data_IF_207986637268
#
_entry.id   IF_207986637268
#
_cell.length_a   1.000
_cell.length_b   1.000
_cell.length_c   1.000
_cell.angle_alpha   90.00
_cell.angle_beta   90.00
_cell.angle_gamma   90.00
#
_symmetry.space_group_name_H-M   'P 1'
#
loop_
_entity.id
_entity.type
_entity.pdbx_description
1 polymer ?
#
# COMPACT_ATOMS: atom_id res chain seq x y z
N UNK A 1 -14.77 -11.52 -13.46
CA UNK A 1 -14.52 -10.30 -14.35
C UNK A 1 -15.10 -9.00 -14.87
N UNK A 2 -16.43 -8.85 -15.69
CA UNK A 2 -16.92 -7.46 -16.04
C UNK A 2 -17.83 -6.53 -14.67
N UNK A 3 -17.72 -7.59 -13.69
CA UNK A 3 -18.19 -6.30 -12.49
C UNK A 3 -16.85 -5.43 -12.28
N UNK A 4 -15.35 -6.54 -12.02
CA UNK A 4 -14.17 -5.87 -11.76
C UNK A 4 -14.01 -4.69 -12.66
N UNK A 5 -14.05 -5.10 -13.45
CA UNK A 5 -13.57 -3.95 -14.87
C UNK A 5 -14.37 -2.63 -14.82
N UNK A 6 -16.19 -2.72 -14.86
CA UNK A 6 -16.89 -1.98 -14.12
C UNK A 6 -17.03 -1.13 -13.41
N UNK A 7 -16.51 -1.79 -12.45
CA UNK A 7 -15.86 -1.23 -10.49
C UNK A 7 -14.74 -0.55 -10.84
N UNK A 8 -13.70 -0.27 -11.19
CA UNK A 8 -12.11 -0.01 -11.96
C UNK A 8 -12.79 1.44 -13.06
N UNK A 9 -13.74 0.83 -13.66
CA UNK A 9 -14.27 2.07 -14.38
C UNK A 9 -14.70 3.01 -13.69
N UNK A 10 -15.33 2.85 -13.04
CA UNK A 10 -16.29 3.92 -11.98
C UNK A 10 -15.09 4.68 -11.06
N UNK A 11 -14.24 3.89 -10.48
CA UNK A 11 -13.14 4.33 -9.49
C UNK A 11 -12.17 5.45 -10.32
N UNK A 12 -11.94 5.30 -12.01
CA UNK A 12 -10.92 5.29 -12.94
C UNK A 12 -11.76 7.17 -13.04
N UNK A 13 -13.02 6.96 -13.23
CA UNK A 13 -13.80 8.33 -13.97
C UNK A 13 -13.98 9.22 -12.86
N UNK A 14 -13.96 8.55 -11.13
CA UNK A 14 -14.03 9.66 -10.43
C UNK A 14 -12.46 10.15 -9.97
N UNK A 15 -11.61 9.57 -10.33
CA UNK A 15 -10.60 10.40 -10.25
C UNK A 15 -9.64 10.88 -11.64
N UNK A 16 -10.65 10.81 -12.38
CA UNK A 16 -10.62 11.50 -14.00
C UNK A 16 -11.15 13.13 -13.24
N UNK A 17 -12.56 12.92 -12.82
CA UNK A 17 -13.17 13.91 -12.57
C UNK A 17 -12.10 15.31 -11.52
N UNK A 18 -11.29 14.98 -10.83
CA UNK A 18 -10.57 16.45 -10.16
C UNK A 18 -9.50 15.31 -8.42
N UNK A 19 -8.97 16.16 -8.71
CA UNK A 19 -8.04 16.18 -7.07
C UNK A 19 -8.57 16.05 -6.03
N UNK A 20 -9.08 17.11 -6.14
CA UNK A 20 -9.67 17.71 -4.52
C UNK A 20 -11.64 17.33 -4.42
N UNK A 21 -12.01 16.79 -5.54
CA UNK A 21 -13.07 16.04 -5.49
C UNK A 21 -12.58 14.51 -4.79
N UNK A 22 -11.39 13.92 -5.02
CA UNK A 22 -11.34 12.63 -4.88
C UNK A 22 -10.79 12.65 -3.69
N UNK A 23 -9.80 13.45 -2.96
CA UNK A 23 -9.43 13.22 -1.96
C UNK A 23 -10.74 13.58 -0.62
N UNK A 24 -11.57 14.56 -1.16
CA UNK A 24 -12.96 14.77 -0.36
C UNK A 24 -13.68 13.18 -0.14
N UNK A 25 -13.82 12.74 -1.25
CA UNK A 25 -14.33 11.24 -1.41
C UNK A 25 -13.49 9.88 -0.75
N UNK A 26 -12.11 10.20 -0.68
CA UNK A 26 -11.40 9.16 0.13
C UNK A 26 -11.62 9.38 1.48
N UNK A 27 -11.79 10.68 1.84
CA UNK A 27 -12.25 10.61 3.51
C UNK A 27 -13.48 10.52 3.74
N UNK A 28 -14.63 10.69 3.06
CA UNK A 28 -15.85 9.40 3.17
C UNK A 28 -15.66 8.43 3.13
N UNK A 29 -14.80 7.67 2.19
CA UNK A 29 -14.56 6.54 2.08
C UNK A 29 -13.98 5.53 3.32
N UNK A 30 -13.25 6.43 3.76
CA UNK A 30 -11.88 6.16 4.80
C UNK A 30 -12.85 5.83 6.34
N UNK A 31 -14.07 6.73 6.58
CA UNK A 31 -14.71 6.85 7.56
C UNK A 31 -15.58 5.45 7.69
N UNK A 32 -16.17 4.93 6.41
CA UNK A 32 -16.99 4.20 6.26
C UNK A 32 -16.48 2.81 6.59
N UNK A 33 -14.99 2.90 6.42
CA UNK A 33 -14.15 1.42 6.35
C UNK A 33 -13.80 1.69 7.97
N UNK A 34 -12.98 2.64 8.71
CA UNK A 34 -13.22 2.67 9.90
C UNK A 34 -14.05 1.91 11.14
N UNK A 35 -15.64 2.58 10.48
CA UNK A 35 -16.59 2.24 11.35
C UNK A 35 -16.76 1.27 11.23
N UNK A 36 -16.29 0.14 9.93
CA UNK A 36 -16.70 -1.43 9.49
C UNK A 36 -15.59 -1.95 10.69
N UNK A 37 -14.75 -1.90 10.92
CA UNK A 37 -13.70 -1.99 11.82
C UNK A 37 -13.89 -2.17 13.12
N UNK A 38 -14.50 -0.95 13.69
CA UNK A 38 -15.20 -0.92 15.00
C UNK A 38 -16.02 -1.24 15.37
N UNK A 39 -16.99 -1.55 13.99
CA UNK A 39 -18.21 -2.80 14.35
C UNK A 39 -17.76 -4.03 14.63
N UNK A 40 -16.43 -4.74 13.90
CA UNK A 40 -16.10 -5.51 13.98
C UNK A 40 -15.00 -5.97 15.66
N UNK A 41 -14.31 -4.41 16.04
CA UNK A 41 -13.92 -4.51 17.17
C UNK A 41 -14.97 -4.68 18.36
N UNK A 42 -16.27 -4.25 18.23
CA UNK A 42 -16.83 -3.89 19.01
C UNK A 42 -17.41 -5.47 19.87
N UNK A 43 -18.01 -6.09 18.43
CA UNK A 43 -18.80 -7.20 18.48
C UNK A 43 -17.68 -8.38 19.09
N UNK A 44 -16.45 -8.47 18.50
CA UNK A 44 -15.62 -9.09 19.26
C UNK A 44 -15.35 -9.23 20.92
N UNK A 45 -15.22 -7.84 21.12
CA UNK A 45 -15.36 -7.40 22.92
C UNK A 45 -16.90 -7.76 23.96
N UNK A 46 -17.41 -7.60 22.53
CA UNK A 46 -19.10 -8.01 23.14
C UNK A 46 -19.14 -9.40 23.55
N UNK A 47 -18.60 -10.56 22.34
CA UNK A 47 -18.77 -11.47 22.57
C UNK A 47 -17.73 -12.34 23.48
N UNK A 48 -16.49 -11.62 23.75
CA UNK A 48 -15.37 -12.00 24.81
C UNK A 48 -16.05 -11.56 25.93
N UNK A 49 -17.27 -10.68 26.47
CA UNK A 49 -17.49 -10.30 27.78
C UNK A 49 -18.69 -11.03 27.84
N UNK A 50 -19.03 -12.35 26.94
CA UNK A 50 -20.28 -12.93 27.10
C UNK A 50 -19.77 -14.44 27.56
N UNK A 51 -18.06 -14.43 27.58
CA UNK A 51 -17.69 -15.31 28.19
C UNK A 51 -17.37 -16.80 26.97
N UNK A 52 -17.65 -16.60 26.20
CA UNK A 52 -18.16 -17.58 25.24
C UNK A 52 -16.83 -17.41 24.24
N UNK A 53 -15.20 -17.32 24.98
CA UNK A 53 -14.10 -17.01 23.84
C UNK A 53 -13.17 -17.65 24.87
N UNK A 54 -12.50 -18.31 23.61
CA UNK A 54 -11.06 -18.98 24.40
C UNK A 54 -9.60 -18.10 24.48
N UNK A 55 -9.94 -17.24 25.09
CA UNK A 55 -8.20 -16.13 25.57
C UNK A 55 -6.92 -17.24 25.25
N UNK A 56 -6.91 -18.62 25.03
CA UNK A 56 -6.17 -19.58 25.35
C UNK A 56 -5.73 -19.69 23.83
N UNK A 57 -6.15 -19.19 22.63
CA UNK A 57 -5.70 -19.60 21.60
C UNK A 57 -4.80 -18.14 20.83
N UNK A 58 -5.51 -16.68 21.68
CA UNK A 58 -4.62 -15.62 21.61
C UNK A 58 -3.46 -15.63 22.20
N UNK A 59 -3.09 -16.61 23.28
CA UNK A 59 -1.73 -16.82 23.64
C UNK A 59 -1.17 -18.03 23.38
N UNK A 60 -1.84 -19.00 22.64
CA UNK A 60 -1.07 -20.23 22.21
C UNK A 60 -0.12 -19.95 20.82
N UNK A 61 1.44 -19.83 21.37
CA UNK A 61 1.73 -19.91 20.48
C UNK A 61 2.26 -21.54 19.31
N UNK A 62 1.54 -21.86 18.74
CA UNK A 62 1.81 -22.89 17.68
C UNK A 62 2.22 -22.62 16.25
N UNK A 63 4.03 -22.82 16.33
CA UNK A 63 4.44 -22.63 15.69
C UNK A 63 4.70 -24.04 14.30
N UNK A 64 4.73 -24.34 14.11
CA UNK A 64 4.65 -25.32 13.01
C UNK A 64 5.87 -26.25 13.47
N UNK A 65 6.37 -27.25 13.49
CA UNK A 65 7.32 -27.78 14.02
C UNK A 65 8.36 -28.16 13.85
N UNK A 66 8.83 -27.33 12.75
CA UNK A 66 10.05 -27.04 11.54
C UNK A 66 10.58 -25.78 11.54
N UNK A 67 9.82 -24.59 12.53
CA UNK A 67 10.20 -23.30 12.24
C UNK A 67 10.89 -22.72 13.78
N UNK A 68 11.53 -22.65 13.89
CA UNK A 68 11.79 -20.93 15.08
C UNK A 68 10.81 -20.28 15.05
N UNK A 69 10.17 -19.67 16.42
CA UNK A 69 9.45 -18.45 16.76
C UNK A 69 9.88 -17.52 16.36
N UNK A 70 10.85 -17.13 15.74
CA UNK A 70 11.79 -16.42 15.62
C UNK A 70 11.00 -16.12 13.69
N UNK A 71 11.83 -16.94 13.22
CA UNK A 71 11.90 -16.94 12.34
C UNK A 71 10.15 -17.54 11.47
N UNK A 72 9.43 -17.82 12.25
CA UNK A 72 7.67 -17.35 11.93
C UNK A 72 7.09 -15.76 12.24
N UNK A 73 7.87 -15.23 13.13
CA UNK A 73 7.06 -13.53 13.26
C UNK A 73 8.04 -13.31 12.34
N UNK A 74 9.07 -13.26 11.93
CA UNK A 74 9.75 -12.36 10.67
C UNK A 74 8.97 -12.86 9.45
N UNK A 75 8.44 -14.14 9.43
CA UNK A 75 7.41 -13.96 7.77
C UNK A 75 6.02 -13.44 7.93
N UNK A 76 5.46 -13.58 9.62
CA UNK A 76 4.17 -13.28 9.38
C UNK A 76 4.47 -11.34 9.57
N UNK A 77 5.31 -10.76 10.06
CA UNK A 77 5.55 -9.40 9.95
C UNK A 77 5.96 -8.95 8.74
N UNK A 78 6.59 -9.82 7.81
CA UNK A 78 7.03 -9.36 5.86
C UNK A 78 5.56 -9.37 5.29
N UNK A 79 4.89 -10.29 5.38
CA UNK A 79 3.08 -10.52 5.31
C UNK A 79 2.83 -8.95 5.62
N UNK A 80 2.36 -9.16 7.07
CA UNK A 80 1.89 -7.93 7.75
C UNK A 80 1.95 -6.36 7.17
N UNK A 81 3.53 -6.16 6.61
CA UNK A 81 4.05 -4.98 5.93
C UNK A 81 2.98 -4.82 4.92
N UNK A 82 2.63 -5.78 4.12
CA UNK A 82 1.67 -5.73 2.90
C UNK A 82 0.44 -4.76 3.27
N UNK A 83 -0.23 -4.70 4.43
CA UNK A 83 -1.21 -4.04 5.32
C UNK A 83 -1.27 -2.72 5.55
N UNK A 84 -0.09 -2.42 6.30
CA UNK A 84 0.93 -1.15 6.17
C UNK A 84 1.04 -0.40 4.92
N UNK A 85 1.30 -0.97 3.81
CA UNK A 85 1.63 -0.40 2.61
C UNK A 85 0.34 0.65 2.09
N UNK A 86 0.90 2.28 2.09
CA UNK A 86 0.24 3.35 1.46
C UNK A 86 0.34 4.53 2.31
N UNK A 87 1.29 4.05 3.17
CA UNK A 87 1.65 5.71 4.22
C UNK A 87 3.10 6.20 3.76
N UNK A 88 3.87 5.42 2.51
CA UNK A 88 4.95 6.58 1.57
C UNK A 88 3.94 7.29 0.87
N UNK A 89 2.83 6.89 0.60
CA UNK A 89 2.11 7.44 -0.87
C UNK A 89 2.19 9.16 0.22
N UNK A 90 1.84 9.18 1.07
CA UNK A 90 1.32 10.43 1.92
C UNK A 90 2.44 11.43 1.44
N UNK A 91 3.10 11.03 1.16
CA UNK A 91 4.19 12.14 1.15
C UNK A 91 4.14 12.61 0.09
N UNK A 92 4.02 12.00 -1.44
CA UNK A 92 3.79 12.48 -2.60
C UNK A 92 2.25 13.83 -2.56
N UNK A 93 1.89 13.54 -1.49
CA UNK A 93 0.68 14.71 -1.02
C UNK A 93 1.23 15.87 -0.12
N UNK A 94 2.32 16.18 0.19
CA UNK A 94 2.43 16.67 1.54
C UNK A 94 2.94 18.28 0.99
N UNK A 95 3.10 18.48 -0.76
CA UNK A 95 3.31 19.88 -0.82
C UNK A 95 1.49 21.09 -0.95
N UNK A 96 -0.07 19.83 -0.62
CA UNK A 96 -0.92 20.15 -0.63
C UNK A 96 -1.62 20.15 1.05
N UNK A 97 -0.66 19.93 1.73
CA UNK A 97 -0.62 20.32 3.56
C UNK A 97 -0.13 21.30 3.75
N UNK A 98 -0.66 22.43 4.75
CA UNK A 98 -0.04 23.70 5.44
C UNK A 98 0.81 23.62 6.05
N UNK A 99 1.69 23.81 6.22
CA UNK A 99 2.80 23.62 6.77
C UNK A 99 3.38 22.31 7.18
N UNK A 100 4.19 21.60 5.96
CA UNK A 100 4.98 20.29 5.38
C UNK A 100 5.27 19.96 6.58
N UNK A 101 6.28 20.92 6.67
CA UNK A 101 7.12 20.63 7.53
C UNK A 101 6.79 20.06 8.83
N UNK A 102 6.01 20.94 9.70
CA UNK A 102 5.87 20.68 11.12
C UNK A 102 4.55 19.96 11.14
N UNK A 103 3.44 20.31 10.13
CA UNK A 103 2.22 19.47 10.67
C UNK A 103 1.96 17.85 10.03
N UNK A 104 2.94 18.07 9.14
CA UNK A 104 2.87 15.84 8.45
C UNK A 104 3.29 15.16 9.27
N UNK A 105 4.72 15.51 9.70
CA UNK A 105 5.59 14.34 10.60
C UNK A 105 4.20 14.03 11.60
N UNK A 106 3.45 14.92 12.30
CA UNK A 106 3.03 14.33 13.41
C UNK A 106 1.72 14.27 12.96
N UNK A 107 0.79 14.35 12.15
CA UNK A 107 -0.10 13.59 11.43
C UNK A 107 0.34 11.85 11.20
N UNK A 108 1.23 12.52 10.51
CA UNK A 108 2.12 10.93 9.51
C UNK A 108 2.15 9.66 10.78
N UNK A 109 2.67 10.19 12.06
CA UNK A 109 3.07 9.46 12.95
C UNK A 109 1.99 9.04 13.81
N UNK A 110 0.88 10.14 14.02
CA UNK A 110 -0.42 9.44 14.72
C UNK A 110 -1.57 8.54 13.66
N UNK A 111 -1.33 9.34 12.69
CA UNK A 111 -2.47 8.16 11.87
C UNK A 111 -1.55 6.47 12.17
N UNK A 112 -0.71 6.55 11.88
CA UNK A 112 0.56 5.56 11.80
C UNK A 112 -0.23 4.26 13.26
N UNK A 113 -0.04 5.06 13.99
CA UNK A 113 -0.32 4.52 15.37
C UNK A 113 -1.75 4.38 15.80
N UNK A 114 -2.96 4.97 15.24
CA UNK A 114 -4.15 4.72 15.48
C UNK A 114 -4.28 3.67 14.75
N UNK A 115 -3.83 3.32 13.14
CA UNK A 115 -3.91 2.47 12.52
C UNK A 115 -3.26 1.45 12.71
N UNK A 116 -2.49 0.86 13.52
CA UNK A 116 -1.66 0.16 13.97
C UNK A 116 -2.34 -0.45 15.12
N UNK A 117 -2.87 0.52 16.17
CA UNK A 117 -3.74 -0.37 17.36
C UNK A 117 -4.93 -0.62 16.58
N UNK A 118 -5.48 -0.24 15.95
CA UNK A 118 -6.80 -0.76 15.45
C UNK A 118 -6.67 -2.25 14.95
N UNK A 119 -5.43 -2.27 13.82
CA UNK A 119 -4.99 -3.85 13.67
C UNK A 119 -4.93 -4.49 14.59
N UNK A 120 -4.06 -4.46 15.52
CA UNK A 120 -3.81 -5.26 16.87
C UNK A 120 -5.08 -5.53 17.71
N UNK A 121 -6.21 -4.69 17.77
CA UNK A 121 -7.62 -5.05 18.25
C UNK A 121 -8.17 -5.43 17.56
N UNK A 122 -8.41 -5.52 16.07
CA UNK A 122 -9.28 -6.27 15.44
C UNK A 122 -8.84 -7.75 15.06
N UNK A 123 -7.28 -7.90 15.12
CA UNK A 123 -6.40 -8.98 15.14
C UNK A 123 -6.75 -10.00 16.56
N UNK A 124 -6.75 -9.44 17.83
CA UNK A 124 -7.35 -10.16 18.58
C UNK A 124 -9.06 -10.70 18.66
N UNK A 125 -9.80 -9.56 18.49
CA UNK A 125 -10.75 -9.81 18.36
C UNK A 125 -11.47 -10.86 17.52
N UNK A 126 -10.58 -11.16 15.95
CA UNK A 126 -10.76 -12.47 15.18
C UNK A 126 -10.44 -13.31 16.28
N UNK A 127 -9.31 -13.64 16.14
CA UNK A 127 -8.54 -14.67 16.73
C UNK A 127 -9.55 -15.49 18.20
N UNK A 128 -10.05 -14.32 18.77
CA UNK A 128 -10.22 -15.03 20.47
C UNK A 128 -11.97 -15.00 19.47
N UNK A 129 -12.52 -14.66 18.91
CA UNK A 129 -14.26 -14.98 18.25
C UNK A 129 -13.96 -16.43 17.15
N UNK A 130 -12.86 -16.59 16.68
CA UNK A 130 -12.92 -17.88 15.46
C UNK A 130 -11.89 -18.47 16.12
N UNK A 131 -10.83 -18.09 16.25
CA UNK A 131 -9.78 -19.20 16.53
C UNK A 131 -9.00 -18.96 15.19
N UNK A 132 -7.91 -19.35 15.47
CA UNK A 132 -6.68 -19.48 14.06
C UNK A 132 -6.82 -20.84 12.89
N UNK A 133 -7.38 -21.26 13.25
CA UNK A 133 -7.85 -22.29 12.33
C UNK A 133 -8.94 -22.34 11.33
N UNK A 134 -10.33 -21.88 11.44
CA UNK A 134 -11.01 -21.43 10.64
C UNK A 134 -10.53 -20.06 10.03
N UNK A 135 -10.54 -19.11 10.51
CA UNK A 135 -9.67 -18.15 10.13
C UNK A 135 -8.86 -17.98 9.43
N UNK A 136 -7.88 -19.11 9.02
CA UNK A 136 -7.00 -19.39 8.13
C UNK A 136 -7.87 -20.27 6.97
N UNK A 137 -8.54 -20.72 7.22
CA UNK A 137 -9.46 -21.40 5.95
C UNK A 137 -10.59 -20.39 4.86
N UNK A 138 -10.75 -19.23 6.15
CA UNK A 138 -11.63 -18.17 5.67
C UNK A 138 -11.67 -17.39 4.79
N UNK A 139 -12.20 -17.01 3.37
CA UNK A 139 -12.33 -16.26 2.23
C UNK A 139 -12.69 -14.52 2.82
N UNK A 140 -13.27 -14.36 3.66
CA UNK A 140 -13.75 -13.44 4.42
C UNK A 140 -13.67 -13.28 6.17
N UNK A 141 -12.69 -13.51 6.66
CA UNK A 141 -12.51 -13.82 7.88
C UNK A 141 -13.49 -12.37 8.98
N UNK A 142 -13.17 -11.29 8.49
CA UNK A 142 -13.74 -10.53 9.25
C UNK A 142 -15.66 -10.69 9.25
N UNK A 143 -16.20 -10.82 8.38
CA UNK A 143 -17.16 -10.95 8.10
C UNK A 143 -17.97 -12.59 8.97
N UNK A 144 -16.64 -13.66 9.11
CA UNK A 144 -17.33 -14.67 9.98
C UNK A 144 -16.81 -14.03 11.54
N UNK A 145 -16.14 -13.36 11.87
CA UNK A 145 -15.93 -12.67 13.08
C UNK A 145 -17.26 -12.23 13.71
N UNK A 146 -18.21 -11.38 12.83
CA UNK A 146 -19.28 -10.80 13.18
C UNK A 146 -20.21 -11.68 12.79
N UNK A 147 -20.34 -12.83 11.77
CA UNK A 147 -21.37 -13.76 11.94
C UNK A 147 -21.54 -14.52 13.35
N UNK A 148 -20.38 -14.70 14.01
CA UNK A 148 -20.30 -16.02 15.65
C UNK A 148 -20.27 -14.79 16.34
N UNK A 149 -19.95 -13.54 16.70
CA UNK A 149 -20.30 -12.56 17.90
C UNK A 149 -21.44 -12.21 18.04
N UNK A 150 -22.37 -11.74 16.65
CA UNK A 150 -23.56 -11.18 16.87
C UNK A 150 -24.50 -11.43 15.58
N UNK A 151 -24.96 -13.11 15.76
CA UNK A 151 -25.34 -13.45 15.15
C UNK A 151 -26.94 -12.45 14.33
N UNK A 152 -27.11 -12.18 15.56
CA UNK A 152 -28.86 -11.17 15.33
C UNK A 152 -28.49 -10.20 14.34
N UNK A 153 -27.27 -9.88 14.28
CA UNK A 153 -26.83 -8.29 13.56
C UNK A 153 -27.11 -8.47 12.43
N UNK A 154 -28.16 -8.07 11.50
CA UNK A 154 -27.61 -8.26 9.67
C UNK A 154 -26.65 -7.77 9.44
N UNK A 155 -25.23 -8.15 9.18
CA UNK A 155 -24.06 -8.05 8.91
C UNK A 155 -23.56 -8.30 7.30
N UNK A 156 -24.93 -9.62 7.14
CA UNK A 156 -24.12 -10.03 5.35
C UNK A 156 -25.02 -9.18 4.63
N UNK A 157 -25.77 -7.91 4.90
CA UNK A 157 -25.97 -7.32 3.98
C UNK A 157 -25.06 -5.90 4.01
N UNK A 158 -24.78 -5.41 5.27
CA UNK A 158 -23.82 -4.20 5.11
C UNK A 158 -22.39 -4.46 5.05
N UNK A 159 -21.87 -5.64 5.06
CA UNK A 159 -20.13 -5.65 5.44
C UNK A 159 -20.26 -5.59 4.03
N UNK A 160 -21.12 -6.42 2.67
CA UNK A 160 -20.12 -6.45 1.77
C UNK A 160 -20.26 -4.85 0.94
N UNK A 161 -20.78 -4.01 1.16
CA UNK A 161 -20.92 -2.38 0.58
C UNK A 161 -19.96 -2.50 1.62
N UNK A 162 -19.35 -1.75 2.89
CA UNK A 162 -18.35 -1.58 3.75
C UNK A 162 -17.21 -2.40 2.75
N UNK A 163 -16.68 -3.58 2.51
CA UNK A 163 -15.47 -4.27 1.83
C UNK A 163 -15.60 -3.39 0.52
N UNK A 164 -16.92 -3.41 -0.28
CA UNK A 164 -16.93 -2.58 -1.55
C UNK A 164 -16.46 -0.78 -1.04
N UNK A 165 -16.45 -0.19 -0.81
CA UNK A 165 -15.92 1.06 -0.04
C UNK A 165 -14.80 1.31 -0.25
N UNK A 166 -14.07 0.20 1.20
CA UNK A 166 -12.95 -0.30 1.56
C UNK A 166 -12.02 -0.11 0.11
N UNK A 167 -12.41 -1.22 -0.83
CA UNK A 167 -11.42 -1.74 -1.94
C UNK A 167 -11.89 -0.42 -3.04
N UNK A 168 -12.89 0.48 -2.82
CA UNK A 168 -12.92 1.17 -3.71
C UNK A 168 -11.76 2.28 -3.23
N UNK A 169 -11.96 2.69 -2.01
CA UNK A 169 -10.84 3.44 -1.31
C UNK A 169 -9.15 3.42 -1.48
N UNK A 170 -9.40 2.27 -1.59
CA UNK A 170 -7.73 1.42 -1.62
C UNK A 170 -7.44 1.44 -3.10
N UNK A 171 -8.01 1.37 -4.00
CA UNK A 171 -8.17 1.53 -5.74
C UNK A 171 -8.12 2.74 -5.93
N UNK A 172 -8.56 3.87 -5.25
CA UNK A 172 -8.99 5.41 -5.61
C UNK A 172 -7.85 5.96 -5.70
N UNK A 173 -6.86 5.96 -3.85
CA UNK A 173 -5.79 6.50 -3.42
C UNK A 173 -4.41 5.48 -4.10
N UNK A 174 -4.57 4.72 -4.59
CA UNK A 174 -3.22 4.25 -5.06
C UNK A 174 -3.21 4.69 -6.57
N UNK A 175 -4.51 4.60 -7.62
CA UNK A 175 -4.32 5.20 -8.71
C UNK A 175 -4.12 6.69 -8.91
N UNK A 176 -4.52 7.54 -7.86
CA UNK A 176 -4.37 9.26 -7.67
C UNK A 176 -2.47 8.92 -7.22
N UNK A 177 -2.11 8.55 -6.51
CA UNK A 177 -0.70 7.77 -6.01
C UNK A 177 0.39 7.67 -7.79
N UNK A 178 -0.24 6.49 -8.13
CA UNK A 178 0.71 6.09 -9.65
C UNK A 178 0.67 6.98 -10.40
N UNK A 179 -0.40 7.73 -10.91
CA UNK A 179 -0.38 8.96 -11.64
C UNK A 179 0.64 10.26 -11.61
N UNK A 180 0.88 10.57 -9.87
CA UNK A 180 1.36 11.53 -9.68
C UNK A 180 2.70 11.04 -9.68
N UNK A 181 3.14 9.80 -9.51
CA UNK A 181 4.50 9.09 -9.30
C UNK A 181 4.81 9.44 -10.91
N UNK A 182 4.06 8.75 -11.75
CA UNK A 182 4.17 8.91 -13.05
C UNK A 182 4.33 9.84 -13.47
N UNK A 183 3.83 11.46 -13.29
CA UNK A 183 4.15 12.78 -13.54
C UNK A 183 5.52 12.97 -13.09
N UNK A 184 5.99 12.78 -12.09
CA UNK A 184 7.48 12.95 -11.51
C UNK A 184 8.08 12.92 -12.39
N UNK A 185 8.31 11.43 -12.19
CA UNK A 185 8.77 10.21 -13.18
C UNK A 185 9.19 10.96 -14.93
N UNK A 186 7.80 11.62 -15.10
CA UNK A 186 8.16 12.23 -16.67
C UNK A 186 8.88 13.50 -16.96
N UNK A 187 8.61 14.49 -15.79
CA UNK A 187 9.09 15.88 -15.57
C UNK A 187 10.70 15.63 -15.71
N UNK A 188 11.09 14.18 -14.71
CA UNK A 188 12.89 13.97 -14.48
C UNK A 188 13.24 13.60 -16.11
N UNK A 189 12.29 13.02 -16.95
CA UNK A 189 12.72 12.77 -18.24
C UNK A 189 12.94 10.89 -18.00
N UNK A 190 12.74 10.57 -16.65
CA UNK A 190 12.98 8.97 -16.76
C UNK A 190 11.55 8.10 -17.54
N UNK A 191 10.61 8.88 -17.83
CA UNK A 191 9.47 8.18 -18.45
C UNK A 191 9.49 9.21 -19.43
N UNK A 192 8.52 8.00 -20.95
CA UNK A 192 8.18 9.29 -21.74
C UNK A 192 7.44 10.53 -21.53
N UNK A 193 7.52 11.54 -21.87
CA UNK A 193 7.17 12.77 -21.85
C UNK A 193 5.33 13.12 -22.04
N UNK A 194 5.02 11.98 -22.96
CA UNK A 194 3.58 12.12 -23.26
C UNK A 194 2.63 11.79 -21.82
N UNK A 195 3.39 10.69 -21.07
CA UNK A 195 3.25 10.63 -19.49
C UNK A 195 2.88 11.74 -18.49
N UNK A 196 3.55 12.48 -18.92
CA UNK A 196 3.40 13.95 -18.11
C UNK A 196 2.63 14.96 -18.61
N UNK A 197 1.88 14.77 -19.83
CA UNK A 197 1.30 15.30 -19.96
C UNK A 197 -0.46 15.50 -19.31
N UNK A 198 -0.43 16.92 -18.89
CA UNK A 198 -2.03 17.23 -18.05
C UNK A 198 -2.58 17.45 -18.87
N UNK A 199 -3.48 17.69 -18.43
CA UNK A 199 -4.97 18.34 -19.06
C UNK A 199 -5.55 19.96 -18.87
N UNK A 200 -5.36 20.65 -19.61
CA UNK A 200 -5.53 22.14 -19.72
C UNK A 200 -6.31 22.77 -18.48
N UNK A 201 -7.71 22.52 -17.96
CA UNK A 201 -8.50 22.79 -17.13
C UNK A 201 -8.47 22.18 -15.91
N UNK A 202 -8.22 21.11 -15.70
CA UNK A 202 -8.07 20.44 -14.69
C UNK A 202 -7.13 19.67 -13.77
N UNK A 203 -5.85 20.57 -14.75
CA UNK A 203 -4.37 19.99 -13.96
C UNK A 203 -4.08 18.41 -13.51
N UNK A 204 -4.88 17.62 -14.21
CA UNK A 204 -4.77 16.25 -13.73
C UNK A 204 -4.13 15.45 -14.99
N UNK A 205 -2.79 14.69 -14.75
CA UNK A 205 -2.39 13.56 -15.52
C UNK A 205 -3.84 12.46 -16.74
N UNK A 206 -3.81 13.09 -17.69
CA UNK A 206 -4.92 12.16 -17.65
C UNK A 206 -4.86 10.96 -18.79
N UNK A 207 -3.23 11.13 -19.14
CA UNK A 207 -2.23 9.83 -20.02
C UNK A 207 -1.88 9.05 -19.36
N UNK A 208 -1.19 9.25 -17.91
CA UNK A 208 -1.14 8.71 -16.93
C UNK A 208 -2.08 7.69 -16.28
N UNK A 209 -3.43 8.29 -16.27
CA UNK A 209 -4.49 7.59 -15.63
C UNK A 209 -5.11 6.66 -16.35
N UNK A 210 -5.18 7.17 -17.67
CA UNK A 210 -5.87 5.96 -19.03
C UNK A 210 -4.30 4.67 -18.75
N UNK A 211 -3.34 5.06 -18.75
CA UNK A 211 -1.90 4.32 -18.87
C UNK A 211 -2.20 3.12 -17.62
N UNK A 212 -2.10 3.68 -16.29
CA UNK A 212 -2.37 2.89 -15.28
C UNK A 212 -4.02 1.98 -15.33
N UNK A 213 -4.92 3.02 -15.78
CA UNK A 213 -6.43 2.30 -15.51
C UNK A 213 -5.81 0.98 -16.82
N UNK A 214 -5.46 1.31 -17.72
CA UNK A 214 -4.90 -0.03 -18.90
C UNK A 214 -4.45 -1.06 -18.27
N UNK A 215 -3.07 -0.91 -17.73
CA UNK A 215 -2.34 -1.72 -16.94
C UNK A 215 -3.29 -2.99 -16.02
N UNK A 216 -4.00 -1.88 -14.72
CA UNK A 216 -4.96 -2.35 -14.05
C UNK A 216 -6.13 -3.33 -14.98
N UNK A 217 -6.92 -3.00 -16.00
CA UNK A 217 -7.79 -4.16 -16.60
C UNK A 217 -6.85 -5.26 -17.61
N UNK A 218 -5.79 -4.88 -17.62
CA UNK A 218 -5.29 -6.14 -18.12
C UNK A 218 -4.44 -7.24 -16.85
N UNK A 219 -4.23 -6.70 -16.11
CA UNK A 219 -3.61 -7.30 -14.56
C UNK A 219 -4.76 -7.96 -13.99
N UNK A 220 -6.00 -7.17 -14.12
CA UNK A 220 -7.27 -7.95 -13.84
C UNK A 220 -7.65 -9.22 -14.78
N UNK A 221 -7.45 -9.13 -16.15
CA UNK A 221 -8.08 -10.11 -17.26
C UNK A 221 -7.14 -11.30 -16.90
N UNK A 222 -5.70 -10.81 -16.53
CA UNK A 222 -4.47 -12.19 -16.61
C UNK A 222 -4.76 -13.05 -15.30
N UNK A 223 -4.85 -12.16 -14.27
CA UNK A 223 -4.98 -12.97 -12.75
C UNK A 223 -6.53 -13.84 -12.94
N UNK A 224 -7.96 -12.98 -13.80
CA UNK A 224 -8.80 -13.60 -13.12
C UNK A 224 -9.20 -14.65 -14.09
N UNK A 225 -8.30 -14.94 -15.55
CA UNK A 225 -8.40 -16.19 -16.81
C UNK A 225 -7.37 -16.80 -16.70
N UNK A 226 -5.79 -16.66 -16.23
CA UNK A 226 -5.07 -17.43 -16.19
C UNK A 226 -4.02 -17.81 -14.41
N UNK A 227 -4.75 -16.80 -13.60
CA UNK A 227 -3.19 -16.91 -12.51
C UNK A 227 -4.06 -17.43 -11.31
N UNK A 228 -5.78 -17.32 -11.11
CA UNK A 228 -5.84 -17.53 -9.86
C UNK A 228 -5.61 -16.65 -8.53
N UNK A 229 -6.38 -17.42 -7.61
CA UNK A 229 -6.28 -16.21 -6.49
C UNK A 229 -4.55 -16.09 -5.30
N UNK A 230 -3.92 -17.27 -5.81
CA UNK A 230 -2.70 -17.13 -5.36
C UNK A 230 -1.64 -16.34 -5.44
N UNK A 231 -2.33 -15.31 -7.24
CA UNK A 231 -1.38 -15.04 -7.64
C UNK A 231 -2.11 -13.21 -6.93
N UNK A 232 -2.85 -13.23 -6.44
CA UNK A 232 -2.29 -11.94 -5.81
C UNK A 232 -2.09 -11.70 -4.45
N UNK A 233 -1.78 -12.78 -3.72
CA UNK A 233 -0.97 -12.95 -2.94
C UNK A 233 0.49 -12.78 -3.37
N UNK A 234 0.93 -13.51 -3.86
CA UNK A 234 1.94 -13.48 -4.83
C UNK A 234 2.57 -11.86 -5.02
N UNK A 235 1.54 -11.24 -5.77
CA UNK A 235 1.55 -9.77 -6.06
C UNK A 235 1.56 -8.46 -4.91
N UNK A 236 0.43 -9.03 -4.07
CA UNK A 236 0.61 -7.95 -3.04
C UNK A 236 2.03 -8.34 -2.51
N UNK A 237 2.44 -9.67 -2.04
CA UNK A 237 3.98 -9.98 -1.40
C UNK A 237 5.39 -9.26 -2.37
N UNK A 238 4.96 -9.53 -3.20
CA UNK A 238 6.15 -8.86 -4.31
C UNK A 238 6.24 -7.34 -4.31
N UNK A 239 4.55 -6.77 -4.17
CA UNK A 239 4.98 -5.20 -4.06
C UNK A 239 5.44 -4.34 -2.38
N UNK A 240 4.96 -5.29 -1.66
CA UNK A 240 5.68 -5.27 -0.23
C UNK A 240 6.89 -5.16 -0.38
N UNK A 241 7.91 -6.57 -1.02
CA UNK A 241 9.53 -6.54 -1.33
C UNK A 241 9.81 -5.47 -1.97
N UNK A 242 9.32 -5.01 -2.95
CA UNK A 242 10.31 -3.82 -3.59
C UNK A 242 9.75 -2.39 -2.72
N UNK A 243 8.98 -2.64 -2.08
CA UNK A 243 9.17 -1.02 -1.45
C UNK A 243 9.58 -1.31 -0.33
N UNK A 244 10.17 -2.22 0.60
CA UNK A 244 11.16 -2.49 1.69
C UNK A 244 12.40 -2.30 1.04
N UNK A 245 12.74 -2.95 -0.51
CA UNK A 245 14.01 -2.37 -0.79
C UNK A 245 13.84 -0.87 -1.26
N UNK A 246 12.94 -0.24 -1.45
CA UNK A 246 13.12 0.94 -1.75
C UNK A 246 13.31 1.63 -0.39
N UNK A 247 12.21 1.32 0.40
CA UNK A 247 13.14 2.25 2.14
C UNK A 247 14.48 1.92 2.53
N UNK A 248 15.04 0.50 2.39
CA UNK A 248 16.47 0.35 2.88
C UNK A 248 17.26 1.75 2.05
N UNK A 249 17.10 1.77 0.40
CA UNK A 249 17.45 2.66 -0.01
C UNK A 249 17.29 4.13 0.09
N UNK A 250 15.99 4.49 0.71
CA UNK A 250 15.71 5.74 1.13
C UNK A 250 16.53 6.03 2.39
N UNK A 251 16.36 5.22 3.32
CA UNK A 251 17.27 5.02 4.77
C UNK A 251 18.49 5.30 4.75
N UNK A 252 19.36 4.56 3.75
CA UNK A 252 20.76 5.10 3.25
C UNK A 252 20.80 6.03 2.82
N UNK A 253 20.05 6.53 1.52
CA UNK A 253 20.26 8.05 1.30
C UNK A 253 20.40 9.22 2.25
N UNK A 254 19.32 8.76 2.98
CA UNK A 254 19.49 9.84 4.33
C UNK A 254 20.76 9.89 5.14
N UNK A 255 21.18 8.70 5.40
CA UNK A 255 22.04 8.95 6.51
C UNK A 255 23.56 9.29 5.36
N UNK A 256 23.46 9.05 4.26
CA UNK A 256 24.07 9.62 3.05
C UNK A 256 24.73 11.00 2.70
N UNK A 257 23.15 11.68 2.94
CA UNK A 257 22.85 13.46 2.41
C UNK A 257 22.88 14.19 4.07
N UNK A 258 23.15 13.14 5.21
CA UNK A 258 23.10 13.86 6.54
C UNK A 258 24.35 15.03 6.42
N UNK A 259 25.30 15.10 5.42
CA UNK A 259 26.36 16.01 5.83
C UNK A 259 26.01 17.21 4.82
N UNK A 260 25.08 16.87 4.23
CA UNK A 260 24.49 18.41 2.90
C UNK A 260 23.95 19.20 3.87
N UNK A 261 24.18 20.14 3.65
CA UNK A 261 23.65 22.03 4.06
C UNK A 261 22.66 22.05 3.11
N UNK A 262 20.81 22.07 3.80
CA UNK A 262 20.07 22.31 3.15
C UNK A 262 19.71 24.02 3.49
N UNK A 263 18.89 24.46 2.90
CA UNK A 263 18.36 26.26 3.39
C UNK A 263 17.28 26.37 3.94
N UNK A 264 16.31 25.09 4.52
CA UNK A 264 15.07 25.17 4.08
C UNK A 264 14.72 24.51 5.68
N UNK A 265 13.92 24.40 6.32
CA UNK A 265 13.39 24.18 7.63
C UNK A 265 12.93 22.80 7.20
N UNK A 266 13.46 21.84 7.69
CA UNK A 266 13.41 20.17 7.61
C UNK A 266 13.21 19.30 8.93
N UNK A 267 12.55 18.35 8.81
CA UNK A 267 12.32 17.14 9.78
C UNK A 267 13.59 16.77 9.96
N UNK A 268 14.12 17.04 10.96
CA UNK A 268 15.36 15.38 11.63
C UNK A 268 15.27 14.97 12.42
N UNK A 269 15.50 13.33 11.76
CA UNK A 269 15.41 12.28 12.53
C UNK A 269 16.58 11.91 13.19
N UNK A 270 16.49 11.49 14.60
CA UNK A 270 17.40 10.89 15.40
C UNK A 270 18.38 9.60 14.51
N UNK A 271 19.72 10.35 14.98
CA UNK A 271 20.30 9.08 13.42
C UNK A 271 20.34 7.72 13.67
N UNK A 272 19.88 6.97 14.73
CA UNK A 272 19.61 5.77 14.83
C UNK A 272 18.59 4.92 14.27
N UNK A 273 17.58 5.74 13.78
CA UNK A 273 16.62 5.31 13.48
C UNK A 273 16.19 5.13 12.33
N UNK A 274 17.02 6.12 11.46
CA UNK A 274 17.43 5.14 9.29
C UNK A 274 18.30 4.33 9.41
N UNK A 275 19.21 3.91 10.91
CA UNK A 275 20.31 3.04 10.21
C UNK A 275 19.46 2.00 11.15
N UNK A 276 18.98 1.86 12.00
CA UNK A 276 18.17 0.68 12.48
C UNK A 276 17.18 -0.01 11.37
N UNK A 277 16.40 1.03 10.49
CA UNK A 277 15.32 0.99 9.47
C UNK A 277 15.97 0.69 8.48
N UNK A 278 16.88 1.07 7.98
CA UNK A 278 17.81 0.47 6.65
C UNK A 278 18.02 -1.25 7.56
N UNK A 279 18.67 -1.64 8.40
CA UNK A 279 19.01 -2.89 8.73
C UNK A 279 17.47 -3.94 8.58
N UNK A 280 16.93 -3.41 9.56
CA UNK A 280 15.37 -4.09 9.12
C UNK A 280 14.46 -4.61 7.62
N UNK A 281 14.43 -2.93 7.40
CA UNK A 281 14.31 -3.61 5.97
C UNK A 281 14.95 -3.94 4.72
N UNK A 282 16.16 -4.50 4.87
CA UNK A 282 17.16 -5.53 3.98
C UNK A 282 17.25 -6.41 4.53
N UNK A 283 16.85 -6.83 6.22
CA UNK A 283 16.48 -7.84 6.70
C UNK A 283 15.43 -8.72 6.23
N UNK A 284 14.26 -7.91 6.21
CA UNK A 284 13.03 -8.09 5.82
C UNK A 284 12.66 -8.55 4.15
N UNK A 285 13.82 -7.95 3.34
CA UNK A 285 14.03 -8.46 2.04
C UNK A 285 14.86 -9.75 1.91
N UNK A 286 15.62 -9.72 2.73
CA UNK A 286 15.91 -10.82 2.61
C UNK A 286 15.53 -12.44 2.13
N UNK A 287 15.61 -13.92 1.36
CA UNK A 287 15.07 -14.88 1.28
C UNK A 287 14.57 -15.37 2.33
N UNK A 288 15.71 -15.48 3.55
CA UNK A 288 15.08 -16.13 4.74
C UNK A 288 13.91 -15.87 5.91
N UNK A 289 13.24 -15.33 5.03
CA UNK A 289 11.65 -14.42 5.76
C UNK A 289 10.43 -15.37 5.24
N UNK A 290 11.11 -16.56 4.80
CA UNK A 290 10.31 -17.75 4.73
C UNK A 290 9.11 -17.12 3.27
N UNK A 291 9.40 -15.85 2.30
CA UNK A 291 8.78 -15.67 1.54
C UNK A 291 8.85 -16.56 0.15
N UNK A 292 7.67 -17.05 -0.76
CA UNK A 292 7.44 -17.56 -1.55
C UNK A 292 8.72 -16.98 -2.69
N UNK A 293 9.28 -18.07 -3.26
CA UNK A 293 10.41 -17.29 -4.02
C UNK A 293 9.57 -17.38 -5.73
N UNK A 294 8.34 -17.16 -6.13
CA UNK A 294 8.05 -16.70 -6.56
C UNK A 294 7.98 -15.32 -6.87
N UNK A 295 7.79 -14.65 -5.25
CA UNK A 295 7.88 -13.42 -5.19
C UNK A 295 9.19 -12.35 -5.59
N UNK A 296 10.31 -12.99 -5.38
CA UNK A 296 11.52 -12.90 -5.95
C UNK A 296 11.50 -12.63 -7.56
N UNK A 297 10.96 -13.63 -8.10
CA UNK A 297 11.12 -14.07 -9.63
C UNK A 297 9.97 -13.06 -10.22
N UNK A 298 9.19 -12.99 -9.60
CA UNK A 298 8.15 -11.15 -10.27
C UNK A 298 8.98 -9.72 -9.95
N UNK A 299 9.63 -9.41 -8.57
CA UNK A 299 10.34 -8.40 -8.21
C UNK A 299 11.22 -8.28 -9.27
N UNK A 300 11.83 -9.48 -9.76
CA UNK A 300 13.23 -9.49 -10.95
C UNK A 300 12.72 -8.92 -12.02
N UNK A 301 11.66 -9.59 -12.25
CA UNK A 301 11.03 -9.60 -14.04
C UNK A 301 10.96 -7.93 -13.63
N UNK A 302 10.01 -7.43 -13.10
CA UNK A 302 9.24 -6.40 -13.38
C UNK A 302 11.02 -5.07 -12.77
N UNK A 303 12.12 -5.52 -12.03
CA UNK A 303 13.30 -4.70 -12.21
C UNK A 303 13.68 -4.63 -13.48
N UNK A 304 14.21 -5.75 -14.04
CA UNK A 304 14.26 -5.42 -15.36
C UNK A 304 13.19 -5.18 -16.61
N UNK A 305 11.94 -5.25 -16.46
CA UNK A 305 10.98 -4.25 -17.52
C UNK A 305 11.31 -2.81 -17.19
N UNK A 306 11.31 -2.47 -15.85
CA UNK A 306 11.48 -1.33 -15.60
C UNK A 306 13.04 -0.63 -16.19
N UNK A 307 14.31 -1.34 -15.67
CA UNK A 307 15.63 -0.94 -16.51
C UNK A 307 15.31 -0.55 -18.19
N UNK A 308 14.81 -2.20 -19.12
CA UNK A 308 14.40 -2.47 -20.18
C UNK A 308 13.79 -0.55 -20.67
N UNK A 309 12.72 -0.71 -20.10
CA UNK A 309 12.29 0.84 -20.19
C UNK A 309 12.75 2.20 -20.21
N UNK A 310 13.64 2.18 -18.97
CA UNK A 310 14.30 3.24 -18.71
C UNK A 310 15.34 3.50 -19.60
N UNK A 311 15.98 2.37 -20.38
CA UNK A 311 17.33 2.67 -21.41
C UNK A 311 16.13 2.52 -22.79
N UNK A 312 14.86 1.78 -22.79
CA UNK A 312 14.63 3.06 -24.39
C UNK A 312 14.18 4.00 -24.24
N UNK A 313 13.52 4.64 -22.98
CA UNK A 313 14.04 6.05 -23.06
C UNK A 313 15.07 6.93 -22.87
N UNK A 314 16.19 6.22 -22.13
CA UNK A 314 17.30 6.79 -22.50
C UNK A 314 17.72 7.10 -23.94
N UNK A 315 17.49 5.72 -24.84
CA UNK A 315 18.33 5.95 -26.32
C UNK A 315 16.84 6.88 -27.25
N UNK A 316 15.63 6.92 -26.91
CA UNK A 316 14.98 7.43 -27.69
C UNK A 316 15.42 9.19 -27.35
N UNK A 317 15.47 9.26 -25.70
CA UNK A 317 15.51 10.70 -25.55
C UNK A 317 17.32 11.38 -26.19
N UNK A 318 17.83 10.87 -26.23
CA UNK A 318 19.44 10.46 -26.75
C UNK A 318 19.58 10.41 -28.21
N UNK A 319 18.80 9.55 -28.46
CA UNK A 319 19.01 9.67 -30.46
C UNK A 319 18.45 10.28 -31.23
N UNK A 320 16.88 10.16 -30.55
CA UNK A 320 15.39 11.51 -31.79
C UNK A 320 15.77 12.91 -31.17
N UNK A 321 15.63 13.45 -29.63
CA UNK A 321 15.44 14.44 -28.77
C UNK A 321 17.08 15.54 -28.88
N UNK A 322 18.30 14.58 -29.02
CA UNK A 322 19.40 15.43 -28.53
C UNK A 322 19.61 16.25 -27.27
N UNK A 323 18.81 15.59 -26.06
CA UNK A 323 18.92 16.58 -24.93
C UNK A 323 19.76 15.68 -23.50
N UNK A 324 20.21 16.17 -23.48
CA UNK A 324 21.28 16.12 -21.45
C UNK A 324 20.21 15.25 -20.84
N UNK A 325 20.43 13.55 -21.07
CA UNK A 325 19.98 12.85 -20.06
C UNK A 325 20.67 12.89 -19.15
N UNK A 326 20.77 14.06 -18.06
CA UNK A 326 21.18 14.56 -16.21
C UNK A 326 19.49 13.86 -15.58
N UNK A 327 19.82 13.53 -14.59
CA UNK A 327 18.91 14.09 -13.43
C UNK A 327 19.06 15.59 -13.41
N UNK A 328 17.72 16.29 -13.62
CA UNK A 328 18.40 18.10 -13.32
C UNK A 328 17.85 18.15 -11.88
N UNK A 329 18.66 18.95 -11.13
CA UNK A 329 17.83 19.21 -9.55
C UNK A 329 16.79 19.43 -9.78
N UNK A 330 15.93 19.02 -8.65
CA UNK A 330 14.64 19.17 -8.29
C UNK A 330 14.10 20.71 -8.38
N UNK A 331 15.20 21.46 -7.48
CA UNK A 331 14.88 22.79 -7.64
C UNK A 331 15.10 23.46 -8.87
N UNK A 332 15.42 23.27 -10.12
CA UNK A 332 15.51 23.81 -11.22
C UNK A 332 13.86 23.83 -11.79
N UNK A 333 13.50 22.97 -11.63
CA UNK A 333 11.71 22.31 -12.19
C UNK A 333 10.62 23.13 -11.65
N UNK A 334 10.84 24.18 -10.84
CA UNK A 334 9.65 24.90 -10.57
C UNK A 334 9.05 25.83 -12.28
#
# INVERSE_FOLDING_TARGET
>A
LLLALGFMACVAALNFRGVSESVKTNVVLTLVELTGLIIVILIGFYAMSQGNVDFSEVTVFKTSEDKSAFLAVTAATSLAFFAMVGFEDSVNMAEETKDPSRIFPKVMFTGLGITGAIYILVSIAAVAVVGVGPLAASDTPLLEVVQIGAPDFPIDKLFPFISMFAVANSALINMMMASRLLYGMAKQNVLPRSLGHVHHSRRTPYISILFTTLIAFVLIYIVTKQLGDDAILTLGGTTALLLLGVFTLVNIAVLVLRNDTVDHDHFTAPTPIPALAAFFCAYLVGPWTGRDFAQYKVAGAMLILGVVLWAITYFTNKTVRGEETGFKDPAQLR
#
